data_IF_215744165733
#
_entry.id   IF_215744165733
#
_cell.length_a   1.000
_cell.length_b   1.000
_cell.length_c   1.000
_cell.angle_alpha   90.00
_cell.angle_beta   90.00
_cell.angle_gamma   90.00
#
_symmetry.space_group_name_H-M   'P 1'
#
loop_
_entity.id
_entity.type
_entity.pdbx_description
1 polymer ?
#
# COMPACT_ATOMS: atom_id res chain seq x y z
N UNK A 1 0.74 -22.42 15.82
CA UNK A 1 -0.38 -21.83 15.71
C UNK A 1 -1.05 -22.07 14.22
N UNK A 2 -2.10 -22.52 13.75
CA UNK A 2 -2.28 -22.55 12.34
C UNK A 2 -2.48 -21.22 12.00
N UNK A 3 -2.45 -20.66 10.51
CA UNK A 3 -3.02 -19.42 10.33
C UNK A 3 -4.38 -19.43 10.56
N UNK A 4 -5.54 -20.18 10.17
CA UNK A 4 -6.52 -20.17 10.04
C UNK A 4 -7.35 -20.24 11.10
N UNK A 5 -6.88 -20.57 12.43
CA UNK A 5 -6.85 -19.97 13.73
C UNK A 5 -6.46 -18.06 14.13
N UNK A 6 -5.83 -17.81 13.72
CA UNK A 6 -5.47 -16.75 13.90
C UNK A 6 -6.19 -15.70 13.00
N UNK A 7 -7.08 -15.90 11.96
CA UNK A 7 -7.23 -15.47 10.63
C UNK A 7 -8.73 -14.42 11.02
N UNK A 8 -9.25 -15.18 12.65
CA UNK A 8 -10.66 -14.56 13.24
C UNK A 8 -9.83 -13.47 14.12
N UNK A 9 -8.74 -13.18 14.69
CA UNK A 9 -8.18 -12.91 15.71
C UNK A 9 -8.38 -11.27 15.29
N UNK A 10 -8.59 -10.43 15.48
CA UNK A 10 -8.47 -8.87 15.46
C UNK A 10 -6.74 -8.17 15.19
N UNK A 11 -6.59 -8.30 14.14
CA UNK A 11 -5.42 -7.56 14.01
C UNK A 11 -4.91 -6.32 14.69
N UNK A 12 -4.21 -6.41 15.90
CA UNK A 12 -3.83 -5.57 17.14
C UNK A 12 -2.29 -5.25 16.00
N UNK A 13 -1.33 -5.40 15.90
CA UNK A 13 -0.24 -4.79 15.52
C UNK A 13 0.00 -4.43 13.94
N UNK A 14 0.30 -3.21 13.59
CA UNK A 14 0.97 -2.98 12.62
C UNK A 14 2.52 -2.24 12.87
N UNK A 15 3.17 -2.63 12.22
CA UNK A 15 4.64 -2.63 12.69
C UNK A 15 5.78 -2.39 11.13
N UNK A 16 6.23 -1.59 11.16
CA UNK A 16 7.67 -1.58 10.16
C UNK A 16 8.45 -2.38 10.07
N UNK A 17 8.41 -3.27 9.15
CA UNK A 17 9.59 -4.46 9.10
C UNK A 17 11.06 -3.87 8.84
N UNK A 18 11.55 -2.84 8.55
CA UNK A 18 12.88 -2.27 8.21
C UNK A 18 13.04 -1.27 8.86
N UNK A 19 13.89 -0.88 8.79
CA UNK A 19 14.69 0.37 9.62
C UNK A 19 14.32 1.33 8.55
N UNK A 20 13.52 2.18 9.16
CA UNK A 20 12.95 3.37 8.65
C UNK A 20 14.37 4.02 8.34
N UNK A 21 14.38 4.44 6.99
CA UNK A 21 15.19 5.28 6.51
C UNK A 21 14.44 6.77 6.11
N UNK A 22 14.95 8.12 6.02
CA UNK A 22 14.91 9.10 5.76
C UNK A 22 13.39 9.71 4.75
N UNK A 23 13.57 8.67 3.85
CA UNK A 23 12.46 8.57 3.13
C UNK A 23 11.58 7.88 2.71
N UNK A 24 11.69 6.06 3.14
CA UNK A 24 11.16 5.33 3.13
C UNK A 24 10.66 4.60 4.57
N UNK A 25 9.38 3.44 3.82
CA UNK A 25 9.27 2.60 5.49
C UNK A 25 8.39 1.66 4.81
N UNK A 26 8.60 0.84 5.41
CA UNK A 26 7.85 -0.58 5.00
C UNK A 26 7.23 -0.93 6.68
N UNK A 27 5.56 -1.49 6.28
CA UNK A 27 4.89 -1.98 7.08
C UNK A 27 4.45 -3.45 6.71
N UNK A 28 4.39 -3.75 8.51
CA UNK A 28 3.85 -5.74 8.13
C UNK A 28 2.89 -5.73 9.47
N UNK A 29 2.07 -6.24 8.37
CA UNK A 29 0.78 -6.51 9.40
C UNK A 29 0.85 -7.81 9.75
N UNK A 30 0.82 -8.02 11.20
CA UNK A 30 0.45 -9.44 11.96
C UNK A 30 -0.14 -10.12 12.71
N UNK A 31 -0.53 -11.33 12.69
CA UNK A 31 -1.57 -11.90 13.68
C UNK A 31 -1.08 -12.76 14.38
N UNK A 32 -0.28 -12.56 15.88
CA UNK A 32 0.06 -13.44 16.39
C UNK A 32 1.40 -13.95 15.29
N UNK A 33 1.80 -12.61 15.59
CA UNK A 33 3.57 -13.39 14.98
C UNK A 33 3.67 -13.81 13.53
N UNK A 34 2.27 -13.90 12.96
CA UNK A 34 2.57 -14.38 11.53
C UNK A 34 2.39 -13.82 10.25
N UNK A 35 3.16 -12.74 9.87
CA UNK A 35 2.98 -11.81 8.48
C UNK A 35 2.02 -11.86 7.87
N UNK A 36 0.77 -11.46 8.00
CA UNK A 36 -0.45 -10.95 6.78
C UNK A 36 -0.52 -10.45 5.88
N UNK A 37 0.00 -9.03 5.93
CA UNK A 37 0.19 -8.05 4.97
C UNK A 37 1.59 -7.44 5.18
N UNK A 38 1.81 -6.38 4.02
CA UNK A 38 2.73 -5.61 3.70
C UNK A 38 2.73 -4.46 3.10
N UNK A 39 3.18 -3.52 3.11
CA UNK A 39 3.37 -2.17 2.17
C UNK A 39 4.72 -1.26 1.93
N UNK A 40 4.71 -1.41 0.98
CA UNK A 40 6.09 -0.16 0.83
C UNK A 40 5.81 0.96 0.64
N UNK A 41 6.07 2.06 1.42
CA UNK A 41 6.22 3.66 1.31
C UNK A 41 7.52 3.65 1.05
N UNK A 42 7.72 4.75 -0.39
CA UNK A 42 8.77 6.02 -0.63
C UNK A 42 8.43 7.13 -0.98
N UNK A 43 8.99 8.19 -0.32
CA UNK A 43 9.24 9.35 -1.02
C UNK A 43 9.96 9.74 -2.03
N UNK A 44 9.46 10.13 -3.32
CA UNK A 44 10.65 10.87 -4.39
C UNK A 44 11.54 11.19 -4.07
N UNK A 45 12.98 11.14 -4.46
CA UNK A 45 14.08 11.63 -3.83
C UNK A 45 14.25 13.03 -4.89
N UNK A 46 13.97 13.05 -5.40
CA UNK A 46 14.65 14.53 -6.10
C UNK A 46 13.68 15.91 -5.71
N UNK A 47 14.57 16.74 -5.61
CA UNK A 47 13.64 17.69 -4.74
C UNK A 47 12.18 18.50 -4.94
N UNK A 48 11.80 18.31 -6.51
CA UNK A 48 10.55 19.12 -7.42
C UNK A 48 9.64 18.13 -7.13
N UNK A 49 10.26 17.19 -6.91
CA UNK A 49 9.21 16.03 -6.55
C UNK A 49 8.91 15.32 -5.42
N UNK A 50 9.59 15.80 -4.10
CA UNK A 50 9.51 15.68 -2.74
C UNK A 50 8.34 15.98 -1.91
N UNK A 51 7.40 16.41 -3.00
CA UNK A 51 6.00 16.47 -2.27
C UNK A 51 5.09 15.03 -2.07
N UNK A 52 5.32 13.91 -3.37
CA UNK A 52 4.74 12.65 -3.33
C UNK A 52 5.47 12.07 -3.29
N UNK A 53 4.62 10.76 -2.74
CA UNK A 53 5.40 9.47 -2.10
C UNK A 53 4.92 8.36 -3.47
N UNK A 54 5.00 6.93 -3.03
CA UNK A 54 4.49 6.03 -4.01
C UNK A 54 4.32 4.94 -2.94
N UNK A 55 3.39 4.24 -3.35
CA UNK A 55 3.17 2.76 -2.69
C UNK A 55 3.19 2.01 -3.16
N UNK A 56 4.61 0.96 -2.92
CA UNK A 56 4.66 -0.29 -3.28
C UNK A 56 4.79 -1.71 -2.78
N UNK A 57 4.67 -2.71 -3.35
CA UNK A 57 4.94 -3.56 -2.56
C UNK A 57 3.81 -4.62 -2.05
N UNK A 58 2.54 -3.99 -2.11
CA UNK A 58 1.39 -4.20 -1.23
C UNK A 58 0.88 -5.55 -1.45
N UNK A 59 0.92 -6.58 -0.35
CA UNK A 59 0.22 -7.68 -0.51
C UNK A 59 -0.49 -8.18 0.49
N UNK A 60 -1.63 -8.69 0.61
CA UNK A 60 -2.19 -9.66 1.36
C UNK A 60 -2.40 -10.97 1.47
N UNK A 61 -1.99 -11.56 2.54
CA UNK A 61 -2.11 -12.72 2.19
C UNK A 61 -3.56 -13.66 1.62
N UNK A 62 -3.56 -14.37 1.15
CA UNK A 62 -5.21 -15.11 0.62
C UNK A 62 -6.03 -15.35 2.10
N UNK A 63 -5.74 -15.95 3.16
CA UNK A 63 -6.30 -15.79 4.04
C UNK A 63 -6.12 -14.88 5.03
N UNK A 64 -5.87 -13.43 5.01
CA UNK A 64 -6.60 -12.51 5.20
C UNK A 64 -7.42 -11.52 4.58
N UNK A 65 -7.23 -12.01 3.44
CA UNK A 65 -8.50 -11.33 2.38
C UNK A 65 -10.41 -10.86 3.25
N UNK A 66 -10.54 -9.78 2.81
CA UNK A 66 -11.79 -9.48 3.29
C UNK A 66 -11.93 -9.38 4.74
N UNK A 67 -10.54 -9.37 5.63
CA UNK A 67 -10.94 -8.86 6.89
C UNK A 67 -10.51 -7.85 7.53
N UNK A 68 -10.25 -7.05 6.19
CA UNK A 68 -9.84 -5.22 6.79
C UNK A 68 -8.25 -5.17 6.86
N UNK A 69 -7.57 -6.11 6.76
CA UNK A 69 -6.36 -6.05 6.74
C UNK A 69 -5.71 -5.04 6.05
N UNK A 70 -5.88 -4.59 4.51
CA UNK A 70 -5.42 -3.87 3.59
C UNK A 70 -5.83 -2.64 3.64
N UNK A 71 -7.16 -2.41 4.44
CA UNK A 71 -7.83 -1.08 4.76
C UNK A 71 -6.32 -0.63 5.79
N UNK A 72 -6.46 -1.17 6.97
CA UNK A 72 -6.06 -0.77 7.98
C UNK A 72 -3.97 -0.59 7.81
N UNK A 73 -3.41 -1.43 7.54
CA UNK A 73 -1.99 -1.24 6.86
C UNK A 73 -1.95 -0.14 5.75
N UNK A 74 -2.86 0.17 5.04
CA UNK A 74 -2.94 1.01 3.96
C UNK A 74 -3.06 2.82 4.84
N UNK A 75 -3.58 2.31 6.04
CA UNK A 75 -3.89 3.95 6.44
C UNK A 75 -2.99 4.18 7.29
N UNK A 76 -2.27 2.99 7.93
CA UNK A 76 -0.67 3.71 8.58
C UNK A 76 0.17 4.04 7.41
N UNK A 77 0.18 3.64 6.33
CA UNK A 77 1.51 4.17 5.64
C UNK A 77 0.77 5.10 4.83
N UNK A 78 -0.46 5.80 4.98
CA UNK A 78 -1.23 7.24 4.41
C UNK A 78 -0.65 8.02 5.21
N UNK A 79 -1.38 8.03 6.82
CA UNK A 79 -1.22 8.71 7.99
C UNK A 79 0.41 9.21 7.96
N UNK A 80 1.62 7.88 8.27
CA UNK A 80 3.18 8.20 7.72
C UNK A 80 3.57 8.92 6.63
N UNK A 81 2.87 8.92 5.56
CA UNK A 81 3.10 9.84 4.63
C UNK A 81 2.98 11.50 4.84
N UNK A 82 1.91 11.66 4.97
CA UNK A 82 1.66 13.09 6.01
C UNK A 82 2.43 13.65 6.59
N UNK A 83 2.52 12.53 7.95
CA UNK A 83 2.98 13.35 9.48
C UNK A 83 4.15 12.93 9.30
N UNK A 84 5.18 12.07 8.69
CA UNK A 84 6.53 11.60 8.67
C UNK A 84 7.05 12.54 7.57
N UNK A 85 6.82 11.87 6.62
CA UNK A 85 7.69 12.04 5.25
C UNK A 85 7.15 13.50 5.02
N UNK A 86 6.08 14.00 5.33
CA UNK A 86 5.21 15.13 4.28
C UNK A 86 4.92 15.50 3.54
N UNK A 87 4.54 14.15 2.66
CA UNK A 87 4.16 14.10 1.48
C UNK A 87 2.75 14.88 1.39
N UNK A 88 2.35 15.68 0.47
CA UNK A 88 1.01 15.91 -0.30
C UNK A 88 0.27 15.45 -0.88
N UNK A 89 0.64 14.69 -1.30
CA UNK A 89 0.26 12.38 -2.12
C UNK A 89 0.60 11.94 -2.50
N UNK A 90 -0.22 10.59 -2.92
CA UNK A 90 0.31 9.33 -2.69
C UNK A 90 0.04 8.92 -3.72
N UNK A 91 0.90 8.31 -4.71
CA UNK A 91 0.70 7.48 -5.95
C UNK A 91 1.10 6.07 -5.99
N UNK A 92 -0.04 4.96 -6.64
CA UNK A 92 0.22 3.81 -6.60
C UNK A 92 -0.23 3.64 -8.23
N UNK A 93 0.61 2.34 -8.51
CA UNK A 93 0.09 1.50 -9.92
C UNK A 93 -0.69 0.40 -9.44
N UNK A 94 -1.84 -0.08 -10.34
CA UNK A 94 -2.26 -1.75 -9.65
C UNK A 94 -2.84 -1.81 -11.12
N UNK A 95 -2.78 -3.02 -11.02
CA UNK A 95 -3.10 -4.18 -12.36
C UNK A 95 -4.65 -3.97 -12.43
N UNK A 96 -5.09 -3.55 -14.11
CA UNK A 96 -6.27 -3.30 -14.08
C UNK A 96 -7.29 -4.68 -13.81
N UNK A 97 -6.82 -6.15 -13.94
CA UNK A 97 -6.88 -7.03 -13.59
C UNK A 97 -7.39 -7.18 -11.89
N UNK A 98 -6.48 -6.71 -11.02
CA UNK A 98 -6.23 -7.02 -9.83
C UNK A 98 -7.95 -5.99 -9.28
N UNK A 99 -8.93 -6.59 -9.29
CA UNK A 99 -10.09 -5.61 -9.16
C UNK A 99 -10.47 -5.36 -7.42
N UNK A 100 -9.75 -6.80 -6.98
CA UNK A 100 -10.14 -6.21 -4.96
C UNK A 100 -8.98 -5.02 -4.61
N UNK A 101 -7.84 -5.42 -5.55
CA UNK A 101 -6.99 -3.88 -5.32
C UNK A 101 -7.73 -2.65 -5.46
N UNK A 102 -7.87 -2.51 -6.99
CA UNK A 102 -8.79 -1.42 -7.25
C UNK A 102 -9.73 -0.92 -6.35
N UNK A 103 -10.85 -1.93 -6.23
CA UNK A 103 -11.63 -1.18 -5.15
C UNK A 103 -11.32 -1.06 -3.62
N UNK A 104 -10.23 -1.79 -3.36
CA UNK A 104 -9.51 -1.45 -1.93
C UNK A 104 -9.31 0.29 -2.28
N UNK A 105 -8.09 0.59 -3.26
CA UNK A 105 -7.61 1.80 -3.74
C UNK A 105 -8.93 2.73 -3.50
N UNK A 106 -9.58 2.60 -4.29
CA UNK A 106 -10.95 3.64 -4.28
C UNK A 106 -11.54 4.22 -2.80
N UNK A 107 -12.03 2.81 -2.46
CA UNK A 107 -12.50 2.77 -0.79
C UNK A 107 -11.30 3.79 0.17
N UNK A 108 -10.36 4.13 -0.39
CA UNK A 108 -9.48 4.72 0.57
C UNK A 108 -9.17 5.70 0.05
N UNK A 109 -10.15 6.28 -0.91
CA UNK A 109 -10.08 7.52 -1.91
C UNK A 109 -8.99 7.87 -2.84
N UNK A 110 -8.38 6.82 -3.26
CA UNK A 110 -7.48 7.00 -4.57
C UNK A 110 -8.16 7.13 -5.72
N UNK A 111 -8.05 8.07 -6.75
CA UNK A 111 -8.33 8.30 -8.39
C UNK A 111 -7.71 8.01 -9.05
N UNK A 112 -8.39 7.33 -9.89
CA UNK A 112 -7.51 7.08 -10.95
C UNK A 112 -7.30 8.28 -12.42
N UNK A 113 -5.80 8.59 -12.50
CA UNK A 113 -5.80 9.75 -13.03
C UNK A 113 -4.75 9.01 -14.39
N UNK A 114 -4.59 7.89 -14.62
CA UNK A 114 -4.36 7.05 -15.89
C UNK A 114 -3.83 5.67 -16.20
N UNK A 115 -4.09 5.18 -17.43
CA UNK A 115 -3.51 3.47 -17.60
C UNK A 115 -2.13 3.67 -18.26
N UNK A 116 -1.42 2.72 -17.89
CA UNK A 116 -0.35 2.13 -19.02
C UNK A 116 -1.01 1.24 -19.34
N UNK A 117 -0.89 1.19 -20.74
CA UNK A 117 -0.88 0.01 -21.07
C UNK A 117 0.11 -0.92 -21.55
N UNK A 118 0.16 -2.37 -21.42
CA UNK A 118 1.06 -3.21 -21.41
C UNK A 118 2.39 -2.86 -20.34
N UNK A 119 2.06 -2.46 -19.32
CA UNK A 119 3.09 -2.08 -18.17
C UNK A 119 3.53 -2.80 -17.86
N UNK A 120 3.28 -4.92 -17.99
CA UNK A 120 4.41 -5.51 -17.02
C UNK A 120 4.27 -6.73 -18.21
N UNK A 121 5.02 -7.58 -18.49
CA UNK A 121 5.23 -8.75 -19.12
C UNK A 121 5.49 -9.67 -18.39
N UNK A 122 4.36 -10.57 -18.34
CA UNK A 122 4.47 -11.85 -17.06
C UNK A 122 4.42 -13.58 -18.07
N UNK A 123 4.72 -14.24 -18.04
CA UNK A 123 4.97 -15.26 -18.56
C UNK A 123 4.27 -15.17 -20.08
N UNK A 124 4.74 -13.92 -20.87
CA UNK A 124 4.31 -13.86 -22.13
C UNK A 124 2.88 -13.04 -22.10
N UNK A 125 2.48 -12.75 -21.43
CA UNK A 125 1.36 -11.59 -21.08
C UNK A 125 1.25 -10.65 -20.70
N UNK A 126 0.77 -9.29 -21.50
CA UNK A 126 0.91 -8.10 -21.28
C UNK A 126 -0.14 -7.66 -20.15
N UNK A 127 0.39 -7.02 -18.94
CA UNK A 127 -0.73 -6.77 -17.79
C UNK A 127 -0.54 -4.75 -18.06
N UNK A 128 -2.05 -3.90 -18.00
CA UNK A 128 -1.84 -2.91 -18.05
C UNK A 128 -2.60 -2.74 -16.59
N UNK A 129 -1.95 -0.95 -16.39
CA UNK A 129 -1.87 -0.55 -14.99
C UNK A 129 -2.43 0.76 -14.84
N UNK A 130 -3.36 0.53 -13.40
CA UNK A 130 -3.77 1.91 -13.70
C UNK A 130 -3.04 3.12 -12.68
N UNK A 131 -3.02 4.18 -12.83
CA UNK A 131 -2.06 5.00 -12.07
C UNK A 131 -3.04 6.01 -11.11
N UNK A 132 -2.86 5.75 -9.89
CA UNK A 132 -3.52 6.22 -8.92
C UNK A 132 -3.42 7.17 -8.35
N UNK A 133 -3.71 8.06 -7.71
CA UNK A 133 -3.62 9.31 -6.65
C UNK A 133 -4.14 8.89 -5.52
N UNK A 134 -3.66 9.69 -4.39
CA UNK A 134 -4.58 10.00 -3.65
C UNK A 134 -3.87 11.20 -2.54
N UNK A 135 -4.65 12.62 -2.51
CA UNK A 135 -4.21 13.96 -2.02
C UNK A 135 -4.37 13.39 -0.65
N UNK A 136 -3.11 13.69 0.38
CA UNK A 136 -3.12 13.18 2.12
C UNK A 136 -3.17 14.99 2.29
N UNK A 137 -3.50 15.28 3.70
CA UNK A 137 -3.04 16.72 4.29
C UNK A 137 -1.44 16.33 5.04
N UNK A 138 -1.00 17.07 4.54
CA UNK A 138 0.57 17.09 5.28
C UNK A 138 -0.26 18.14 6.78
N UNK A 139 0.52 17.05 8.14
CA UNK A 139 0.52 17.58 9.47
C UNK A 139 1.40 19.09 9.27
N UNK A 140 0.43 20.22 8.81
CA UNK A 140 1.21 21.99 8.92
C UNK A 140 1.25 21.91 10.47
#
# INVERSE_FOLDING_TARGET
MSYEEEVGTPLEEIERRLQPKADSAIFGAFNSAVLCAVVGLQRESMVKLAHKSFIWGVYVAPEARGKGVGSQIMSQALSYAAAVLGTRQVNLGVNTKNLAGVALYKKLGFVEYGLERGYLLVGGVLHDEYQMVRHVASAA
#
